data_IF_895370217599
#
_entry.id   IF_895370217599
#
_cell.length_a   1.000
_cell.length_b   1.000
_cell.length_c   1.000
_cell.angle_alpha   90.00
_cell.angle_beta   90.00
_cell.angle_gamma   90.00
#
_symmetry.space_group_name_H-M   'P 1'
#
loop_
_entity.id
_entity.type
_entity.pdbx_description
1 polymer ?
#
# COMPACT_ATOMS: atom_id res chain seq x y z
N UNK A 1 33.98 16.80 -14.88
CA UNK A 1 33.70 17.63 -13.10
C UNK A 1 32.84 18.98 -13.70
N UNK A 2 31.70 19.55 -12.63
CA UNK A 2 30.02 18.93 -12.50
C UNK A 2 29.75 19.87 -11.92
N UNK A 3 28.47 20.55 -12.95
CA UNK A 3 27.12 21.30 -12.28
C UNK A 3 26.07 21.52 -12.65
N UNK A 4 25.49 19.94 -13.57
CA UNK A 4 23.91 19.83 -13.63
C UNK A 4 23.83 18.88 -12.06
N UNK A 5 24.58 18.84 -11.64
CA UNK A 5 23.81 17.91 -10.09
C UNK A 5 23.01 18.68 -8.89
N UNK A 6 23.05 19.82 -9.53
CA UNK A 6 22.05 21.39 -8.54
C UNK A 6 20.88 21.27 -8.91
N UNK A 7 20.31 20.71 -10.10
CA UNK A 7 18.74 20.58 -10.11
C UNK A 7 18.29 18.88 -10.47
N UNK A 8 18.65 18.86 -9.04
CA UNK A 8 18.31 17.85 -8.44
C UNK A 8 17.16 18.55 -7.72
N UNK A 9 15.96 18.48 -8.56
CA UNK A 9 14.32 18.60 -8.12
C UNK A 9 14.62 18.84 -7.24
N UNK A 10 13.94 19.57 -5.93
CA UNK A 10 13.41 19.90 -4.69
C UNK A 10 12.08 18.53 -4.81
N UNK A 11 12.22 17.60 -4.09
CA UNK A 11 11.75 16.03 -4.43
C UNK A 11 10.44 16.27 -3.76
N UNK A 12 9.81 16.89 -4.97
CA UNK A 12 8.05 17.82 -3.96
C UNK A 12 7.36 16.57 -3.21
N UNK A 13 7.85 16.65 -1.80
CA UNK A 13 7.51 15.86 -1.03
C UNK A 13 5.43 15.70 -1.03
N UNK A 14 5.13 14.84 -0.77
CA UNK A 14 3.33 14.69 -1.18
C UNK A 14 3.16 14.97 -0.11
N UNK A 15 2.51 16.46 0.11
CA UNK A 15 2.16 16.50 1.67
C UNK A 15 0.92 15.31 2.55
N UNK A 16 0.59 15.19 3.98
CA UNK A 16 -0.21 14.12 4.36
C UNK A 16 -1.20 13.85 3.59
N UNK A 17 -2.28 15.07 3.50
CA UNK A 17 -3.49 14.64 2.78
C UNK A 17 -3.30 14.27 1.34
N UNK A 18 -2.56 14.38 0.57
CA UNK A 18 -2.05 14.09 -1.05
C UNK A 18 -1.78 12.82 -0.63
N UNK A 19 -1.03 12.22 0.22
CA UNK A 19 -0.74 10.71 0.66
C UNK A 19 -2.07 10.20 0.98
N UNK A 20 -2.58 10.56 2.22
CA UNK A 20 -3.85 10.11 2.51
C UNK A 20 -4.69 9.62 0.94
N UNK A 21 -4.95 10.46 0.38
CA UNK A 21 -6.17 10.42 -0.81
C UNK A 21 -5.26 9.58 -1.88
N UNK A 22 -4.43 9.30 -1.98
CA UNK A 22 -3.63 8.40 -2.79
C UNK A 22 -3.48 7.09 -2.39
N UNK A 23 -3.36 6.69 -1.12
CA UNK A 23 -3.84 5.20 -0.81
C UNK A 23 -5.05 5.23 -0.71
N UNK A 24 -6.15 6.34 -0.48
CA UNK A 24 -7.69 5.75 -0.21
C UNK A 24 -7.72 5.47 -2.00
N UNK A 25 -7.56 6.43 -2.77
CA UNK A 25 -7.63 6.21 -3.90
C UNK A 25 -7.29 4.95 -4.62
N UNK A 26 -5.93 4.65 -4.25
CA UNK A 26 -5.44 3.09 -4.78
C UNK A 26 -6.33 1.73 -3.91
N UNK A 27 -6.56 1.59 -2.96
CA UNK A 27 -7.26 0.90 -2.13
C UNK A 27 -8.96 0.69 -2.70
N UNK A 28 -9.57 2.03 -3.05
CA UNK A 28 -11.13 1.71 -3.41
C UNK A 28 -11.35 1.27 -4.91
N UNK A 29 -9.97 1.59 -5.58
CA UNK A 29 -10.04 1.34 -7.08
C UNK A 29 -11.31 0.79 -8.22
N UNK A 30 -11.35 -0.21 -8.72
CA UNK A 30 -12.70 -0.71 -9.55
C UNK A 30 -13.45 -1.81 -8.38
N UNK A 31 -12.58 -1.77 -7.51
CA UNK A 31 -13.70 -2.88 -6.12
C UNK A 31 -14.73 -2.42 -5.46
N UNK A 32 -14.78 -1.16 -5.27
CA UNK A 32 -16.37 -0.31 -4.83
C UNK A 32 -17.61 -0.31 -5.60
N UNK A 33 -17.07 -0.45 -7.04
CA UNK A 33 -18.40 -0.33 -8.19
C UNK A 33 -18.95 -1.84 -7.96
N UNK A 34 -18.23 -3.21 -7.86
CA UNK A 34 -18.45 -4.22 -7.69
C UNK A 34 -18.85 -5.09 -6.28
N UNK A 35 -18.90 -4.03 -5.15
CA UNK A 35 -19.44 -4.28 -3.70
C UNK A 35 -20.91 -4.60 -4.06
N UNK A 36 -21.87 -3.57 -4.60
CA UNK A 36 -23.10 -4.11 -3.99
C UNK A 36 -23.52 -4.98 -5.20
N UNK A 37 -23.16 -5.42 -6.44
CA UNK A 37 -22.93 -6.71 -6.91
C UNK A 37 -23.10 -7.99 -6.47
N UNK A 38 -22.03 -8.00 -5.23
CA UNK A 38 -21.73 -9.30 -4.87
C UNK A 38 -22.12 -9.52 -3.53
N UNK A 39 -22.56 -8.28 -2.80
CA UNK A 39 -23.12 -8.29 -1.68
C UNK A 39 -25.05 -8.78 -1.60
N UNK A 40 -25.29 -7.86 -2.81
CA UNK A 40 -26.47 -8.61 -3.27
C UNK A 40 -27.04 -9.91 -3.26
N UNK A 41 -25.88 -10.93 -3.57
CA UNK A 41 -26.02 -12.29 -3.47
C UNK A 41 -25.51 -12.84 -2.10
N UNK A 42 -25.60 -11.64 -1.21
CA UNK A 42 -25.57 -12.53 0.13
C UNK A 42 -26.48 -11.90 1.15
N UNK A 43 -26.83 -10.85 0.64
CA UNK A 43 -28.00 -10.51 2.06
C UNK A 43 -26.94 -9.37 2.73
N UNK A 44 -28.66 -10.01 3.53
CA UNK A 44 -28.22 -8.68 5.31
C UNK A 44 -26.93 -9.28 5.91
N UNK A 45 -26.98 -10.50 5.83
CA UNK A 45 -24.95 -10.86 6.10
C UNK A 45 -24.17 -10.74 6.17
N UNK A 46 -24.05 -9.84 5.06
CA UNK A 46 -23.01 -8.82 4.62
C UNK A 46 -22.52 -7.96 5.40
N UNK A 47 -23.29 -7.33 6.57
CA UNK A 47 -23.05 -6.23 7.64
C UNK A 47 -21.58 -7.01 8.42
N UNK A 48 -21.76 -8.52 8.68
CA UNK A 48 -20.94 -9.41 9.51
C UNK A 48 -19.49 -9.43 8.91
N UNK A 49 -19.86 -9.65 7.41
CA UNK A 49 -18.23 -9.74 6.28
C UNK A 49 -17.41 -8.48 6.90
N UNK A 50 -18.90 -7.45 6.72
CA UNK A 50 -18.28 -6.08 6.72
C UNK A 50 -16.98 -5.62 7.79
N UNK A 51 -17.79 -5.92 9.12
CA UNK A 51 -17.46 -5.86 10.24
C UNK A 51 -16.24 -6.30 10.32
N UNK A 52 -15.69 -7.92 10.48
CA UNK A 52 -15.01 -8.26 10.37
C UNK A 52 -13.43 -8.24 8.98
N UNK A 53 -13.97 -7.25 7.82
CA UNK A 53 -13.21 -7.21 6.77
C UNK A 53 -12.25 -5.66 7.52
N UNK A 54 -13.40 -4.55 7.61
CA UNK A 54 -12.65 -3.86 8.33
C UNK A 54 -11.78 -4.02 9.35
N UNK A 55 -12.06 -4.98 10.40
CA UNK A 55 -11.20 -4.83 11.88
C UNK A 55 -10.38 -5.51 11.72
N UNK A 56 -10.12 -5.93 10.51
CA UNK A 56 -8.90 -6.86 9.63
C UNK A 56 -7.86 -5.90 9.34
N UNK A 57 -8.59 -4.87 8.55
CA UNK A 57 -8.05 -4.27 7.68
C UNK A 57 -7.27 -2.69 8.82
N UNK A 58 -7.93 -2.45 9.73
CA UNK A 58 -7.62 -2.09 10.79
C UNK A 58 -6.29 -2.50 11.35
N UNK A 59 -6.56 -3.57 11.79
CA UNK A 59 -5.46 -3.68 12.46
C UNK A 59 -3.62 -3.94 11.65
N UNK A 60 -4.22 -4.61 10.53
CA UNK A 60 -3.18 -4.45 9.10
C UNK A 60 -2.70 -2.94 8.77
N UNK A 61 -3.43 -1.99 8.89
CA UNK A 61 -3.38 -0.31 9.22
C UNK A 61 -2.17 -0.04 10.09
N UNK A 62 -2.28 -0.39 11.53
CA UNK A 62 -2.25 -0.31 12.58
C UNK A 62 -0.44 -0.99 12.65
N UNK A 63 -0.36 -1.84 12.27
CA UNK A 63 1.21 -2.84 11.66
C UNK A 63 2.16 -1.84 11.07
N UNK A 64 1.52 -1.77 9.90
CA UNK A 64 2.26 -0.33 8.93
C UNK A 64 2.21 0.96 9.61
N UNK A 65 1.47 1.12 10.39
CA UNK A 65 1.51 2.92 10.97
C UNK A 65 2.98 2.23 11.96
N UNK A 66 2.82 1.73 12.88
CA UNK A 66 3.85 1.38 14.17
C UNK A 66 5.28 1.48 12.98
N UNK A 67 4.99 0.08 11.91
CA UNK A 67 6.56 0.07 11.34
C UNK A 67 7.17 1.36 10.59
N UNK A 68 6.05 1.93 9.98
CA UNK A 68 6.50 3.19 9.15
C UNK A 68 7.14 4.27 10.24
N UNK A 69 6.51 4.20 11.66
CA UNK A 69 7.47 5.31 12.80
C UNK A 69 8.44 4.47 13.28
N UNK A 70 8.83 3.16 13.30
CA UNK A 70 9.77 2.18 13.88
C UNK A 70 11.00 2.50 12.64
N UNK A 71 11.03 2.31 11.45
CA UNK A 71 11.75 2.38 10.38
C UNK A 71 11.79 3.23 9.25
N UNK A 72 11.94 4.76 9.56
CA UNK A 72 10.88 5.50 8.40
C UNK A 72 12.06 5.54 7.08
N UNK A 73 12.43 4.60 6.73
CA UNK A 73 13.13 3.67 5.49
C UNK A 73 11.99 4.19 4.27
N UNK A 74 12.93 4.44 2.97
CA UNK A 74 12.48 4.93 1.52
C UNK A 74 12.44 2.89 1.39
N UNK A 75 11.07 2.63 0.78
CA UNK A 75 11.14 1.26 0.66
C UNK A 75 9.92 0.62 0.75
N UNK A 76 9.56 0.85 2.26
CA UNK A 76 8.35 -0.11 2.40
C UNK A 76 8.32 -1.35 2.91
N UNK A 77 7.32 -2.22 2.50
CA UNK A 77 7.23 -3.82 2.90
C UNK A 77 8.65 -4.16 2.56
N UNK A 78 9.04 -3.84 1.21
CA UNK A 78 10.47 -4.07 1.06
C UNK A 78 11.63 -3.97 2.10
N UNK A 79 11.93 -2.78 2.29
CA UNK A 79 12.38 -2.11 3.45
C UNK A 79 12.66 -2.93 4.96
N UNK A 80 10.92 -3.02 5.07
CA UNK A 80 10.93 -4.21 6.41
C UNK A 80 11.35 -5.73 6.50
N UNK A 81 11.23 -6.26 5.03
CA UNK A 81 11.25 -7.63 5.04
C UNK A 81 12.73 -8.02 4.67
N UNK A 82 13.47 -7.10 4.29
CA UNK A 82 15.29 -6.97 4.15
C UNK A 82 15.73 -6.50 5.63
N UNK A 83 15.44 -5.78 6.45
CA UNK A 83 15.92 -5.28 7.80
C UNK A 83 15.74 -6.54 8.51
N UNK A 84 14.30 -7.34 8.65
CA UNK A 84 14.37 -8.23 9.54
C UNK A 84 14.76 -9.63 9.09
N UNK A 85 14.87 -10.08 7.89
CA UNK A 85 14.82 -11.55 6.87
C UNK A 85 15.81 -11.59 5.89
N UNK A 86 16.46 -10.71 6.05
CA UNK A 86 17.64 -9.94 5.10
C UNK A 86 17.85 -10.41 3.65
N UNK A 87 19.00 -10.16 2.95
CA UNK A 87 18.85 -9.49 1.71
C UNK A 87 17.90 -10.50 0.53
N UNK A 88 17.63 -11.89 0.84
CA UNK A 88 16.92 -12.64 -0.02
C UNK A 88 15.70 -12.75 0.20
N UNK A 89 15.09 -12.24 1.43
CA UNK A 89 13.25 -12.36 1.75
C UNK A 89 13.14 -10.76 1.22
N UNK A 90 13.84 -10.11 1.24
CA UNK A 90 14.19 -8.49 0.48
C UNK A 90 13.85 -8.57 -0.78
N UNK A 91 14.71 -9.38 -1.72
CA UNK A 91 14.45 -9.68 -3.25
C UNK A 91 13.30 -9.85 -3.81
N UNK A 92 12.98 -11.08 -3.13
CA UNK A 92 11.63 -11.85 -3.30
C UNK A 92 10.20 -11.36 -2.97
N UNK A 93 9.88 -10.22 -2.20
CA UNK A 93 9.00 -9.05 -1.44
C UNK A 93 9.36 -8.00 -2.74
N UNK A 94 10.56 -7.86 -3.18
CA UNK A 94 10.41 -6.61 -4.26
C UNK A 94 9.78 -7.22 -5.35
N UNK A 95 10.47 -8.59 -5.59
CA UNK A 95 9.97 -9.15 -6.97
C UNK A 95 8.49 -9.10 -7.04
N UNK A 96 7.91 -9.77 -6.19
CA UNK A 96 6.16 -9.60 -6.06
C UNK A 96 5.68 -8.53 -5.82
N UNK A 97 6.24 -7.74 -5.29
CA UNK A 97 5.49 -6.40 -4.98
C UNK A 97 5.93 -5.24 -6.87
N UNK A 98 6.93 -6.07 -7.17
CA UNK A 98 6.81 -4.69 -8.38
C UNK A 98 6.11 -5.55 -9.56
N UNK A 99 5.88 -7.21 -9.48
CA UNK A 99 4.93 -7.72 -10.54
C UNK A 99 3.54 -7.62 -10.59
N UNK A 100 2.89 -7.55 -8.80
CA UNK A 100 1.46 -7.15 -8.37
C UNK A 100 1.30 -5.35 -9.07
N UNK A 101 2.34 -4.81 -8.67
CA UNK A 101 1.99 -3.54 -9.55
C UNK A 101 1.52 -3.33 -10.90
N UNK A 102 2.52 -3.96 -11.69
CA UNK A 102 2.39 -4.03 -13.07
C UNK A 102 0.90 -4.69 -13.54
N UNK A 103 0.51 -5.57 -12.74
CA UNK A 103 -0.58 -6.61 -12.76
C UNK A 103 -2.20 -5.78 -12.72
N UNK A 104 -2.05 -5.13 -11.21
CA UNK A 104 -2.92 -4.39 -10.42
C UNK A 104 -3.01 -3.14 -11.27
N UNK A 105 -2.32 -2.49 -12.20
CA UNK A 105 -2.44 -1.56 -12.94
C UNK A 105 -3.24 -1.69 -14.35
N UNK A 106 -4.34 -2.30 -14.44
CA UNK A 106 -4.92 -1.90 -16.06
C UNK A 106 -5.23 -1.08 -16.32
N UNK A 107 -3.99 -0.91 -17.28
CA UNK A 107 -4.59 -0.10 -18.58
C UNK A 107 -6.05 -0.02 -18.90
#
# INVERSE_FOLDING_TARGET
MPVQEIVMAEAKKIGVVGATFLVAGNMMGSGVFLLPSSLAKIGTASIWGWLITTAGALLLAFVFAKLGKLAPKAGGPYAYARDWFGPYMGFQTNTIYWFANWIALPT
#
